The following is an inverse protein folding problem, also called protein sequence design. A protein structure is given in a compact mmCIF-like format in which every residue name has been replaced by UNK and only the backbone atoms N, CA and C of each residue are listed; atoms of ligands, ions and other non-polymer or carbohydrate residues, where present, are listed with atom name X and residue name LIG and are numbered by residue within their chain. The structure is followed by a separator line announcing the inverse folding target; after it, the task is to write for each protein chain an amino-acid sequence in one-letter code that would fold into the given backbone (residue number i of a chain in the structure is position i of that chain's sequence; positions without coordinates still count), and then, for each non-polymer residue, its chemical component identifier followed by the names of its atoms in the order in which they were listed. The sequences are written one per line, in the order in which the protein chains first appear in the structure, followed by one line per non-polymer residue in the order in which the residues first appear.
data_IF_975677382509
#
_entry.id   IF_975677382509
#
_cell.length_a   1.000
_cell.length_b   1.000
_cell.length_c   1.000
_cell.angle_alpha   90.00
_cell.angle_beta   90.00
_cell.angle_gamma   90.00
#
_symmetry.space_group_name_H-M   'P 1'
#
loop_
_entity.id
_entity.type
_entity.pdbx_description
1 polymer ?
#
# COMPACT_ATOMS: atom_id res chain seq x y z
N UNK A 1 25.63 3.23 -11.86
CA UNK A 1 25.31 2.34 -12.80
C UNK A 1 24.08 2.94 -13.37
N UNK A 2 23.60 2.35 -15.08
CA UNK A 2 22.63 2.39 -15.42
C UNK A 2 20.99 1.78 -14.90
N UNK A 3 20.21 2.27 -14.75
CA UNK A 3 18.81 1.62 -14.02
C UNK A 3 18.03 1.56 -15.16
N UNK A 4 17.74 0.74 -15.95
CA UNK A 4 16.31 0.79 -17.00
C UNK A 4 14.87 0.16 -16.45
N UNK A 5 13.83 1.43 -16.29
CA UNK A 5 12.64 1.02 -15.37
C UNK A 5 11.94 0.97 -16.65
N UNK A 6 10.70 -0.11 -16.93
CA UNK A 6 10.14 -0.37 -17.61
C UNK A 6 8.58 -0.77 -16.92
N UNK A 7 8.22 0.32 -15.53
CA UNK A 7 7.16 0.48 -15.04
C UNK A 7 6.06 0.58 -15.01
N UNK A 8 4.74 0.08 -14.80
CA UNK A 8 3.53 1.02 -15.55
C UNK A 8 2.89 1.67 -14.18
N UNK A 9 1.77 2.07 -14.22
CA UNK A 9 0.75 2.30 -13.32
C UNK A 9 1.90 3.53 -12.18
N UNK A 10 2.84 4.44 -13.13
CA UNK A 10 3.03 5.71 -12.18
C UNK A 10 1.83 7.05 -12.00
N UNK A 11 1.79 6.98 -13.18
CA UNK A 11 0.87 8.29 -13.32
C UNK A 11 -0.73 7.98 -13.56
N UNK A 12 -1.23 6.54 -13.99
CA UNK A 12 -2.33 6.25 -13.98
C UNK A 12 -2.81 4.50 -13.03
N UNK A 13 -2.81 4.91 -11.79
CA UNK A 13 -3.12 3.32 -11.37
C UNK A 13 -4.31 3.30 -11.09
N UNK A 14 -4.43 1.54 -10.85
CA UNK A 14 -5.53 1.26 -11.65
C UNK A 14 -6.92 1.74 -10.53
N UNK A 15 -7.65 1.84 -11.20
CA UNK A 15 -9.16 2.37 -10.97
C UNK A 15 -10.06 1.18 -10.41
N UNK A 16 -10.51 1.74 -9.12
CA UNK A 16 -11.59 0.82 -8.26
C UNK A 16 -12.79 1.28 -8.75
N UNK A 17 -13.62 0.01 -8.63
CA UNK A 17 -15.03 -0.30 -9.16
C UNK A 17 -16.08 -0.39 -8.56
N UNK A 18 -17.50 0.10 -8.68
CA UNK A 18 -18.52 -0.09 -7.75
C UNK A 18 -18.49 0.13 -6.67
N UNK A 19 -18.07 2.13 -6.41
CA UNK A 19 -17.73 2.77 -5.32
C UNK A 19 -16.64 2.31 -4.68
N UNK A 20 -15.36 1.48 -5.10
CA UNK A 20 -13.88 1.04 -4.93
C UNK A 20 -13.12 1.94 -4.57
N UNK A 21 -12.16 2.31 -3.84
CA UNK A 21 -11.01 3.37 -4.20
C UNK A 21 -10.02 2.26 -5.29
N UNK A 22 -9.38 3.78 -5.49
CA UNK A 22 -8.08 3.47 -6.17
C UNK A 22 -6.68 3.24 -5.68
N UNK A 23 -6.13 2.10 -6.52
CA UNK A 23 -5.03 1.98 -5.94
C UNK A 23 -3.97 2.80 -5.81
N UNK A 24 -3.31 2.27 -5.07
CA UNK A 24 -1.57 3.21 -5.34
C UNK A 24 -1.18 3.06 -5.93
N UNK A 25 -0.09 4.06 -6.48
CA UNK A 25 0.82 4.06 -8.15
C UNK A 25 1.70 3.73 -7.66
N UNK A 26 2.89 3.29 -8.64
CA UNK A 26 3.98 2.82 -8.58
C UNK A 26 4.72 4.47 -8.08
N UNK A 27 5.70 4.09 -7.33
CA UNK A 27 6.89 4.88 -6.97
C UNK A 27 8.06 3.91 -7.28
N UNK A 28 9.05 4.90 -7.80
CA UNK A 28 10.22 5.46 -7.63
C UNK A 28 11.19 6.36 -6.79
N UNK A 29 11.96 6.58 -6.06
CA UNK A 29 12.29 7.57 -5.43
C UNK A 29 13.99 6.67 -4.91
N UNK A 30 14.87 7.35 -5.37
CA UNK A 30 16.14 7.20 -4.61
C UNK A 30 16.68 7.78 -3.15
N UNK A 31 17.23 7.33 -2.46
CA UNK A 31 17.89 7.01 -1.11
C UNK A 31 18.14 9.09 -0.54
N UNK A 32 18.34 9.82 -1.66
CA UNK A 32 18.41 11.33 -2.03
C UNK A 32 17.22 11.81 -1.91
N UNK A 33 16.30 11.55 -1.93
CA UNK A 33 14.79 11.93 -2.25
C UNK A 33 14.42 11.82 -4.17
N UNK A 34 15.36 11.67 -4.85
CA UNK A 34 14.93 12.50 -6.04
C UNK A 34 14.50 11.00 -6.51
N UNK A 35 12.84 11.78 -7.18
CA UNK A 35 12.00 11.11 -8.05
C UNK A 35 12.68 10.43 -9.02
N UNK A 36 12.15 9.35 -9.46
CA UNK A 36 12.68 8.70 -10.62
C UNK A 36 11.74 8.21 -11.85
N UNK A 37 12.02 8.11 -12.74
CA UNK A 37 10.79 8.07 -14.02
C UNK A 37 10.52 6.34 -14.46
N UNK A 38 9.33 6.11 -14.21
CA UNK A 38 8.95 4.64 -14.66
C UNK A 38 9.58 4.08 -15.56
N UNK A 39 9.62 4.99 -16.42
CA UNK A 39 10.36 4.17 -18.35
C UNK A 39 11.81 5.11 -18.40
N UNK A 40 12.21 3.84 -19.20
CA UNK A 40 13.44 4.75 -20.13
C UNK A 40 14.53 3.98 -19.09
N UNK A 41 15.99 4.53 -19.31
CA UNK A 41 17.21 4.51 -18.92
C UNK A 41 17.44 5.72 -18.02
N UNK A 42 17.89 5.41 -16.95
CA UNK A 42 18.45 6.58 -15.96
C UNK A 42 19.74 6.17 -15.21
N UNK A 43 20.46 7.28 -14.54
CA UNK A 43 22.17 6.82 -14.03
C UNK A 43 21.46 6.90 -12.45
N UNK A 44 21.88 5.98 -12.12
CA UNK A 44 22.04 5.88 -10.39
C UNK A 44 24.05 6.11 -9.88
N UNK A 45 23.61 7.30 -9.09
CA UNK A 45 25.28 7.04 -8.35
C UNK A 45 25.64 6.30 -7.73
N UNK A 46 26.76 6.24 -7.64
CA UNK A 46 27.45 4.80 -6.98
C UNK A 46 27.18 5.54 -5.20
N UNK A 47 26.67 4.22 -4.28
CA UNK A 47 26.23 4.32 -2.86
C UNK A 47 24.95 4.61 -2.81
N UNK A 48 23.82 5.56 -3.47
CA UNK A 48 22.56 4.71 -4.12
C UNK A 48 21.91 4.16 -4.19
N UNK A 49 20.83 4.13 -3.31
CA UNK A 49 19.27 2.90 -3.47
C UNK A 49 18.33 3.51 -3.87
N UNK A 50 17.82 2.62 -5.07
CA UNK A 50 16.65 3.42 -5.21
C UNK A 50 15.58 2.33 -4.82
N UNK A 51 14.66 2.99 -3.83
CA UNK A 51 13.43 2.52 -3.38
C UNK A 51 12.42 2.78 -4.42
N UNK A 52 11.50 1.40 -4.20
CA UNK A 52 10.63 1.10 -5.28
C UNK A 52 9.58 0.52 -4.91
N UNK A 53 8.49 1.47 -4.90
CA UNK A 53 6.51 0.32 -4.54
C UNK A 53 6.41 0.07 -6.02
N UNK A 54 5.46 -1.12 -5.55
CA UNK A 54 4.99 -1.83 -7.08
C UNK A 54 3.08 -1.32 -6.72
N UNK A 55 2.49 -0.97 -8.30
CA UNK A 55 0.79 -0.87 -7.71
C UNK A 55 -0.01 -1.58 -7.46
N UNK A 56 -0.15 -0.87 -6.06
CA UNK A 56 -1.83 -1.46 -5.75
C UNK A 56 -2.67 -1.91 -7.04
N UNK A 57 -3.92 -2.64 -7.01
CA UNK A 57 -4.81 -3.36 -7.39
C UNK A 57 -5.84 -2.43 -7.07
N UNK A 58 -7.18 -2.20 -7.68
CA UNK A 58 -8.57 -1.01 -7.71
C UNK A 58 -9.38 -1.74 -6.72
N UNK A 59 -10.05 -1.07 -6.00
CA UNK A 59 -10.79 -1.97 -4.94
C UNK A 59 -12.09 -2.31 -5.46
N UNK A 60 -12.90 -2.89 -4.94
CA UNK A 60 -14.13 -2.93 -5.68
C UNK A 60 -15.18 -3.19 -4.10
N UNK A 61 -16.62 -2.66 -4.25
CA UNK A 61 -17.10 -2.32 -3.72
C UNK A 61 -17.23 -1.11 -2.53
N UNK A 62 -17.82 -0.46 -1.83
CA UNK A 62 -17.77 0.19 -0.89
C UNK A 62 -16.89 -0.41 0.68
N UNK A 63 -15.86 0.56 1.14
CA UNK A 63 -15.31 0.33 2.08
C UNK A 63 -15.89 -0.31 3.10
N UNK A 64 -17.13 0.87 3.46
CA UNK A 64 -18.21 0.75 4.36
C UNK A 64 -18.78 -1.20 4.65
N UNK A 65 -18.92 -1.30 3.47
CA UNK A 65 -19.54 -3.04 3.32
C UNK A 65 -19.12 -3.63 3.58
N UNK A 66 -17.86 -3.88 3.70
CA UNK A 66 -16.61 -4.69 4.17
C UNK A 66 -16.68 -5.43 5.77
N UNK A 67 -16.77 -6.52 5.48
CA UNK A 67 -16.83 -7.38 6.96
C UNK A 67 -15.33 -6.95 7.94
N UNK A 68 -15.67 -6.10 9.10
CA UNK A 68 -15.29 -6.11 10.40
C UNK A 68 -13.80 -6.98 10.43
N UNK A 69 -14.33 -8.24 10.31
CA UNK A 69 -13.61 -9.07 11.20
C UNK A 69 -12.12 -9.34 10.18
N UNK A 70 -12.49 -9.13 8.75
CA UNK A 70 -11.61 -9.21 7.45
C UNK A 70 -10.61 -8.12 8.11
N UNK A 71 -11.35 -6.95 8.00
CA UNK A 71 -10.46 -5.59 8.26
C UNK A 71 -9.27 -5.82 9.22
N UNK A 72 -9.61 -6.12 10.90
CA UNK A 72 -9.40 -6.60 11.41
C UNK A 72 -7.90 -7.40 11.00
N UNK A 73 -8.33 -8.31 10.24
CA UNK A 73 -7.03 -9.38 9.77
C UNK A 73 -6.41 -8.82 9.10
N UNK A 74 -6.50 -8.02 7.99
CA UNK A 74 -5.83 -6.84 6.82
C UNK A 74 -4.80 -6.24 7.77
N UNK A 75 -5.39 -5.69 9.41
CA UNK A 75 -4.68 -4.82 9.86
C UNK A 75 -3.25 -5.91 10.69
N UNK A 76 -3.92 -7.08 11.16
CA UNK A 76 -3.14 -7.41 11.97
C UNK A 76 -1.76 -8.50 11.02
N UNK A 77 -2.27 -8.78 10.01
CA UNK A 77 -1.63 -9.03 8.92
C UNK A 77 -0.59 -8.07 8.05
N UNK A 78 -1.00 -6.85 8.06
CA UNK A 78 0.43 -5.16 7.83
C UNK A 78 -0.41 -4.92 6.84
N UNK A 79 -1.46 -5.38 5.33
CA UNK A 79 -2.02 -5.07 4.53
C UNK A 79 -2.45 -3.89 4.46
N UNK A 80 -2.95 -3.23 5.62
CA UNK A 80 -3.60 -2.17 5.95
C UNK A 80 -2.91 -1.27 6.73
N UNK A 81 -2.48 -0.32 7.09
CA UNK A 81 -1.93 0.91 8.15
C UNK A 81 -3.11 0.61 8.65
N UNK A 82 -2.79 1.05 10.37
CA UNK A 82 -3.23 1.52 11.33
C UNK A 82 -4.61 2.84 11.07
N UNK A 83 -3.86 3.90 10.60
CA UNK A 83 -4.76 4.95 9.67
C UNK A 83 -6.10 4.64 8.89
N UNK A 84 -5.68 3.45 7.45
CA UNK A 84 -6.70 2.86 6.81
C UNK A 84 -7.83 2.83 7.21
N UNK A 85 -7.24 1.78 8.44
CA UNK A 85 -8.12 1.18 9.29
C UNK A 85 -9.39 1.91 9.85
N UNK A 86 -8.61 3.10 10.19
CA UNK A 86 -9.82 3.82 10.72
C UNK A 86 -10.61 5.05 9.73
N UNK A 87 -9.36 5.31 8.86
CA UNK A 87 -10.01 6.45 7.84
C UNK A 87 -11.06 5.55 6.92
N UNK A 88 -10.74 4.59 6.58
CA UNK A 88 -10.93 4.30 5.39
C UNK A 88 -12.38 3.33 5.53
N UNK A 89 -11.86 2.18 6.67
CA UNK A 89 -12.55 1.26 7.18
C UNK A 89 -13.58 1.78 7.81
N UNK A 90 -13.37 2.40 9.20
CA UNK A 90 -13.68 2.98 10.22
C UNK A 90 -13.82 1.99 11.73
N UNK A 91 -12.69 1.09 11.58
CA UNK A 91 -12.69 0.49 12.75
C UNK A 91 -12.25 1.49 13.91
N UNK A 92 -12.86 0.75 15.58
CA UNK A 92 -12.46 1.37 16.43
C UNK A 92 -11.25 1.16 16.97
N UNK A 93 -10.58 2.28 18.05
CA UNK A 93 -9.14 2.41 18.57
C UNK A 93 -8.72 0.67 19.50
N UNK A 94 -10.10 0.26 19.87
CA UNK A 94 -9.58 -0.81 20.86
C UNK A 94 -9.78 -1.87 19.84
N UNK A 95 -10.53 -2.01 18.54
CA UNK A 95 -10.45 -2.96 17.11
C UNK A 95 -8.65 -2.68 16.52
N UNK A 96 -8.61 -1.78 16.24
CA UNK A 96 -7.20 -1.65 15.79
C UNK A 96 -6.17 -1.76 16.92
N UNK A 97 -6.56 -1.74 18.45
CA UNK A 97 -5.26 -1.93 18.98
C UNK A 97 -4.95 -3.49 19.71
N UNK A 98 -6.41 -4.11 19.35
CA UNK A 98 -6.68 -5.68 19.21
C UNK A 98 -5.83 -6.45 18.47
N UNK A 99 -6.24 -5.83 17.50
CA UNK A 99 -5.70 -6.02 15.76
C UNK A 99 -4.06 -5.95 15.73
N UNK A 100 -3.51 -5.04 15.97
CA UNK A 100 -2.01 -5.16 16.12
C UNK A 100 -1.18 -6.09 17.28
N UNK A 101 -2.11 -5.76 18.52
CA UNK A 101 -1.44 -6.72 19.43
C UNK A 101 -1.24 -8.67 18.80
N UNK A 102 -2.77 -9.04 18.74
CA UNK A 102 -2.62 -10.01 17.53
C UNK A 102 -1.42 -10.24 16.51
N UNK A 103 -1.36 -9.62 16.04
CA UNK A 103 -0.40 -9.62 14.45
C UNK A 103 0.84 -9.61 15.22
N UNK A 104 1.57 -8.50 16.27
CA UNK A 104 2.79 -9.03 16.92
C UNK A 104 2.63 -10.24 17.78
N UNK A 105 2.20 -10.60 17.78
CA UNK A 105 2.04 -12.21 18.70
C UNK A 105 1.73 -13.01 17.55
N UNK A 106 1.72 -13.11 16.66
CA UNK A 106 1.21 -13.96 15.52
C UNK A 106 0.23 -15.12 15.20
N UNK A 107 -0.88 -14.58 15.93
CA UNK A 107 -2.12 -15.00 16.35
C UNK A 107 -3.40 -14.26 14.96
N UNK A 108 -4.01 -15.37 15.28
CA UNK A 108 -5.54 -14.85 13.98
C UNK A 108 -6.22 -14.00 14.73
N UNK A 109 -6.70 -13.28 14.46
CA UNK A 109 -7.84 -11.70 14.70
C UNK A 109 -9.35 -12.80 14.64
N UNK A 110 -9.53 -14.22 15.11
CA UNK A 110 -11.11 -14.52 15.30
C UNK A 110 -12.20 -14.12 16.31
#
# INVERSE_FOLDING_TARGET
FEFSAMFDRVDHPALGRAGGGIGAPTTLTRSDGTTMRGKGKQFVPHGQRVAMAFPGGGGYGLASDRDRALVREDLAQGYISEASARDVFGLSEDDIADALEAGRLGRSVK
#
